data_IF_117858954673
#
_entry.id   IF_117858954673
#
_cell.length_a   1.000
_cell.length_b   1.000
_cell.length_c   1.000
_cell.angle_alpha   90.00
_cell.angle_beta   90.00
_cell.angle_gamma   90.00
#
_symmetry.space_group_name_H-M   'P 1'
#
loop_
_entity.id
_entity.type
_entity.pdbx_description
1 polymer ?
#
# COMPACT_ATOMS: atom_id res chain seq x y z
N UNK A 1 -25.61 8.34 -4.64
CA UNK A 1 -24.97 8.67 -5.49
C UNK A 1 -24.38 7.86 -6.69
N UNK A 2 -24.39 7.60 -7.93
CA UNK A 2 -23.81 6.60 -9.19
C UNK A 2 -22.42 6.80 -9.18
N UNK A 3 -22.20 5.83 -8.71
CA UNK A 3 -20.61 5.68 -8.90
C UNK A 3 -20.07 5.73 -10.45
N UNK A 4 -18.43 6.14 -10.54
CA UNK A 4 -18.26 6.68 -11.88
C UNK A 4 -18.11 4.52 -12.39
N UNK A 5 -18.45 4.85 -13.59
CA UNK A 5 -18.24 3.43 -14.15
C UNK A 5 -17.28 3.88 -15.17
N UNK A 6 -17.01 4.86 -15.69
CA UNK A 6 -15.72 4.80 -16.91
C UNK A 6 -14.24 5.36 -16.08
N UNK A 7 -13.21 5.73 -16.69
CA UNK A 7 -12.31 6.20 -16.24
C UNK A 7 -12.64 7.97 -16.70
N UNK A 8 -13.08 8.53 -17.48
CA UNK A 8 -13.53 9.84 -18.06
C UNK A 8 -14.48 10.43 -16.40
N UNK A 9 -15.77 9.34 -16.63
CA UNK A 9 -16.36 9.76 -15.65
C UNK A 9 -15.83 9.49 -13.95
N UNK A 10 -15.09 9.26 -13.77
CA UNK A 10 -14.14 8.92 -12.22
C UNK A 10 -13.12 10.47 -11.98
N UNK A 11 -12.72 10.77 -13.19
CA UNK A 11 -11.65 11.80 -13.63
C UNK A 11 -12.81 13.24 -13.20
N UNK A 12 -13.91 12.99 -13.51
CA UNK A 12 -15.27 14.01 -13.48
C UNK A 12 -15.50 14.64 -12.29
N UNK A 13 -16.12 13.13 -11.64
CA UNK A 13 -16.41 13.05 -10.49
C UNK A 13 -15.50 12.93 -8.99
N UNK A 14 -14.25 12.79 -9.36
CA UNK A 14 -13.04 13.25 -8.30
C UNK A 14 -12.65 14.36 -8.84
N UNK A 15 -13.02 14.77 -9.34
CA UNK A 15 -12.31 16.86 -9.93
C UNK A 15 -12.95 17.98 -8.46
N UNK A 16 -13.94 17.52 -7.93
CA UNK A 16 -14.44 18.36 -7.00
C UNK A 16 -13.60 17.34 -5.61
N UNK A 17 -13.45 18.12 -4.72
CA UNK A 17 -12.21 18.18 -3.67
C UNK A 17 -13.59 17.47 -2.53
N UNK A 18 -14.77 18.29 -2.29
CA UNK A 18 -15.60 17.72 -1.72
C UNK A 18 -16.48 16.76 -1.69
N UNK A 19 -16.80 16.12 -2.93
CA UNK A 19 -16.59 14.58 -3.46
C UNK A 19 -15.44 13.60 -3.02
N UNK A 20 -14.63 14.20 -3.91
CA UNK A 20 -13.79 13.00 -3.29
C UNK A 20 -13.45 13.13 -1.79
N UNK A 21 -13.17 13.52 -1.35
CA UNK A 21 -13.34 14.02 0.38
C UNK A 21 -14.42 12.39 0.77
N UNK A 22 -15.58 13.27 0.41
CA UNK A 22 -16.38 12.43 0.79
C UNK A 22 -16.62 10.80 0.25
N UNK A 23 -16.33 10.47 -0.45
CA UNK A 23 -16.30 9.14 -0.89
C UNK A 23 -15.09 8.32 -0.38
N UNK A 24 -14.03 9.12 -0.28
CA UNK A 24 -12.71 8.53 0.89
C UNK A 24 -13.53 8.27 2.56
N UNK A 25 -14.56 9.44 2.72
CA UNK A 25 -15.05 9.02 4.25
C UNK A 25 -15.60 7.31 4.14
N UNK A 26 -17.06 7.79 2.94
CA UNK A 26 -17.67 6.57 2.96
C UNK A 26 -17.33 5.56 2.94
N UNK A 27 -16.08 4.99 1.89
CA UNK A 27 -15.47 3.95 1.79
C UNK A 27 -14.92 3.84 2.95
N UNK A 28 -14.01 4.57 4.10
CA UNK A 28 -13.09 4.05 4.94
C UNK A 28 -14.01 3.76 6.33
N UNK A 29 -14.84 4.37 6.53
CA UNK A 29 -16.55 4.93 7.62
C UNK A 29 -17.35 4.60 7.60
N UNK A 30 -17.59 3.30 6.89
CA UNK A 30 -19.04 3.13 6.80
C UNK A 30 -20.27 3.16 7.49
N UNK A 31 -19.54 2.61 8.78
CA UNK A 31 -20.35 2.59 10.37
C UNK A 31 -20.17 4.12 11.11
N UNK A 32 -19.51 4.47 10.49
CA UNK A 32 -19.21 6.22 11.39
C UNK A 32 -17.42 6.18 11.39
N UNK A 33 -17.26 7.64 11.98
CA UNK A 33 -15.81 7.67 11.89
C UNK A 33 -15.69 7.33 13.66
N UNK A 34 -13.99 6.75 13.12
CA UNK A 34 -13.19 6.11 14.27
C UNK A 34 -12.04 6.82 14.23
N UNK A 35 -11.32 7.18 15.78
CA UNK A 35 -10.26 7.79 15.62
C UNK A 35 -8.76 6.94 15.20
N UNK A 36 -8.55 7.30 14.04
CA UNK A 36 -7.63 6.53 13.72
C UNK A 36 -6.42 5.86 14.68
N UNK A 37 -5.70 6.93 16.03
CA UNK A 37 -4.96 6.86 16.36
C UNK A 37 -5.41 6.31 18.15
N UNK A 38 -6.72 6.34 18.44
CA UNK A 38 -6.83 5.47 19.89
C UNK A 38 -8.67 4.90 19.56
N UNK A 39 -9.01 4.87 18.21
CA UNK A 39 -10.56 3.74 18.65
C UNK A 39 -11.78 4.89 19.03
N UNK A 40 -11.57 6.06 19.61
CA UNK A 40 -12.64 6.49 20.27
C UNK A 40 -13.60 7.01 18.77
N UNK A 41 -14.61 6.89 19.39
CA UNK A 41 -16.16 7.37 18.50
C UNK A 41 -16.48 8.80 18.39
N UNK A 42 -16.29 9.21 19.31
CA UNK A 42 -16.44 10.82 19.96
C UNK A 42 -15.47 11.52 18.93
N UNK A 43 -16.57 12.40 18.28
CA UNK A 43 -14.97 13.60 17.64
C UNK A 43 -16.47 14.93 17.16
N UNK A 44 -15.49 16.10 17.15
CA UNK A 44 -15.58 17.09 16.30
C UNK A 44 -15.36 17.06 15.24
N UNK A 45 -16.17 17.41 14.63
CA UNK A 45 -15.36 18.09 12.83
C UNK A 45 -15.37 19.52 12.37
N UNK A 46 -13.79 19.78 11.96
CA UNK A 46 -14.27 21.29 11.42
C UNK A 46 -14.21 21.08 9.89
N UNK A 47 -15.27 21.82 9.86
CA UNK A 47 -15.18 21.70 8.12
C UNK A 47 -14.29 22.94 7.41
N UNK A 48 -13.43 23.92 8.02
CA UNK A 48 -12.72 24.53 6.94
C UNK A 48 -11.31 23.75 7.12
N UNK A 49 -10.83 22.90 7.33
CA UNK A 49 -9.60 22.36 7.08
C UNK A 49 -10.08 20.49 6.96
N UNK A 50 -11.78 20.18 6.82
CA UNK A 50 -11.63 18.95 6.46
C UNK A 50 -11.00 17.72 7.01
N UNK A 51 -10.77 17.93 8.84
CA UNK A 51 -10.08 17.34 9.38
C UNK A 51 -10.98 17.17 11.12
N UNK A 52 -10.95 16.06 11.47
CA UNK A 52 -11.73 15.41 12.52
C UNK A 52 -10.83 15.99 13.86
N UNK A 53 -11.52 16.32 15.29
CA UNK A 53 -10.55 16.41 16.56
C UNK A 53 -11.68 15.16 17.24
N UNK A 54 -10.63 13.84 17.69
CA UNK A 54 -11.07 13.07 18.39
C UNK A 54 -11.32 14.06 19.86
N UNK A 55 -12.40 13.47 20.72
CA UNK A 55 -12.84 14.18 21.98
C UNK A 55 -11.70 13.60 22.78
N UNK A 56 -11.40 11.91 23.02
CA UNK A 56 -10.66 11.20 23.54
C UNK A 56 -9.18 11.26 23.79
N UNK A 57 -8.59 11.31 22.72
CA UNK A 57 -7.43 11.53 22.66
C UNK A 57 -6.68 13.19 22.14
N UNK A 58 -7.78 14.39 22.19
CA UNK A 58 -7.95 15.59 21.36
C UNK A 58 -6.71 15.67 20.79
N UNK A 59 -6.33 14.98 19.88
CA UNK A 59 -5.68 14.95 18.59
C UNK A 59 -6.79 15.04 17.18
N UNK A 60 -5.89 15.59 16.49
CA UNK A 60 -6.65 16.17 14.98
C UNK A 60 -6.32 14.74 13.85
N UNK A 61 -7.28 14.77 13.13
CA UNK A 61 -6.66 13.63 12.11
C UNK A 61 -7.51 13.98 10.86
N UNK A 62 -7.09 13.34 9.57
CA UNK A 62 -8.11 13.50 8.22
C UNK A 62 -8.26 12.20 7.91
N UNK A 63 -9.17 12.47 7.02
CA UNK A 63 -9.50 11.22 6.24
C UNK A 63 -8.28 9.98 5.58
N UNK A 64 -6.98 11.21 5.19
CA UNK A 64 -6.36 10.47 5.12
C UNK A 64 -4.94 9.62 6.14
N UNK A 65 -5.63 9.72 7.15
CA UNK A 65 -4.24 9.43 8.58
C UNK A 65 -4.44 8.20 8.27
N UNK A 66 -3.32 7.05 8.56
CA UNK A 66 -3.15 5.93 8.63
C UNK A 66 -3.27 5.02 7.06
N UNK A 67 -3.74 5.90 5.53
CA UNK A 67 -3.90 5.19 4.49
C UNK A 67 -2.82 5.22 3.63
N UNK A 68 -2.90 4.91 2.26
CA UNK A 68 -2.18 4.99 1.52
C UNK A 68 -2.04 6.47 0.58
N UNK A 69 -2.87 7.30 1.26
CA UNK A 69 -3.15 8.59 1.18
C UNK A 69 -2.32 10.14 2.15
N UNK A 70 -2.02 8.98 3.32
CA UNK A 70 -1.25 9.58 4.24
C UNK A 70 -0.01 10.44 3.74
N UNK A 71 0.55 11.68 4.17
CA UNK A 71 1.27 12.16 4.04
C UNK A 71 2.06 12.42 1.90
N UNK A 72 1.11 12.10 1.82
CA UNK A 72 1.04 12.70 0.31
C UNK A 72 0.44 13.93 -0.17
N UNK A 73 1.49 15.28 -0.76
CA UNK A 73 0.89 16.41 -1.02
C UNK A 73 0.33 16.32 -2.18
N UNK A 74 -0.08 14.96 -2.97
CA UNK A 74 -0.85 14.43 -4.03
C UNK A 74 -2.73 14.95 -3.63
N UNK A 75 -3.49 15.19 -4.61
CA UNK A 75 -4.65 15.65 -3.89
C UNK A 75 -5.74 14.55 -4.42
N UNK A 76 -6.60 14.31 -3.62
CA UNK A 76 -7.90 12.82 -3.91
C UNK A 76 -7.95 12.99 -5.25
N UNK A 77 -7.88 14.06 -5.93
CA UNK A 77 -8.32 14.07 -7.49
C UNK A 77 -7.33 13.76 -8.67
N UNK A 78 -5.82 13.71 -7.96
CA UNK A 78 -5.28 12.41 -8.63
C UNK A 78 -5.61 11.14 -8.35
N UNK A 79 -5.41 10.69 -7.08
CA UNK A 79 -4.66 9.76 -6.16
C UNK A 79 -5.92 8.47 -6.39
N UNK A 80 -7.73 9.10 -6.32
CA UNK A 80 -9.03 8.18 -6.88
C UNK A 80 -8.65 7.76 -8.08
N UNK A 81 -8.55 8.96 -9.20
CA UNK A 81 -8.19 8.21 -10.49
C UNK A 81 -7.57 7.45 -10.93
N UNK A 82 -6.30 7.19 -10.35
CA UNK A 82 -4.86 6.36 -9.97
C UNK A 82 -5.66 4.97 -9.78
N UNK A 83 -5.95 5.29 -8.56
CA UNK A 83 -6.37 4.01 -8.00
C UNK A 83 -7.55 3.44 -8.86
N UNK A 84 -8.70 4.01 -9.39
CA UNK A 84 -9.25 3.71 -10.46
C UNK A 84 -8.23 2.52 -11.55
N UNK A 85 -7.66 3.84 -11.91
CA UNK A 85 -6.92 3.23 -13.51
C UNK A 85 -6.20 1.49 -12.99
N UNK A 86 -5.38 1.24 -12.18
CA UNK A 86 -4.66 0.76 -11.31
C UNK A 86 -5.84 -0.57 -10.81
N UNK A 87 -6.19 -0.49 -10.39
CA UNK A 87 -7.69 -1.39 -10.21
C UNK A 87 -8.17 -1.90 -11.70
N UNK A 88 -8.82 -1.36 -12.44
CA UNK A 88 -9.73 -2.06 -13.48
C UNK A 88 -8.41 -2.77 -14.53
N UNK A 89 -7.53 -2.53 -14.37
CA UNK A 89 -6.13 -2.86 -15.51
C UNK A 89 -5.92 -4.40 -15.14
N UNK A 90 -6.59 -4.87 -15.89
CA UNK A 90 -6.41 -6.66 -15.47
C UNK A 90 -4.76 -6.97 -16.11
N UNK A 91 -4.12 -6.63 -16.49
CA UNK A 91 -2.85 -6.71 -16.99
C UNK A 91 -1.97 -5.79 -16.57
N UNK A 92 -1.92 -4.95 -15.42
CA UNK A 92 -1.29 -3.91 -14.92
C UNK A 92 -1.44 -2.77 -15.83
N UNK A 93 -0.93 -1.61 -15.02
CA UNK A 93 -0.94 -0.63 -16.18
C UNK A 93 0.69 -0.04 -15.46
N UNK A 94 1.61 0.38 -16.73
CA UNK A 94 2.30 1.43 -16.42
C UNK A 94 2.66 2.63 -16.10
N UNK A 95 3.65 3.16 -14.99
CA UNK A 95 3.51 4.19 -14.19
C UNK A 95 3.99 5.57 -15.55
N UNK A 96 4.17 5.11 -16.35
CA UNK A 96 4.17 6.23 -17.73
C UNK A 96 3.01 6.45 -18.05
N UNK A 97 2.13 5.42 -18.00
CA UNK A 97 0.76 5.50 -18.89
C UNK A 97 -0.01 6.23 -17.79
N UNK A 98 0.34 5.95 -16.15
CA UNK A 98 -0.61 7.07 -15.07
C UNK A 98 0.17 8.66 -14.97
N UNK A 99 1.08 8.71 -15.52
CA UNK A 99 1.58 9.97 -15.25
C UNK A 99 1.00 10.87 -16.70
N UNK A 100 1.17 10.31 -17.90
CA UNK A 100 0.44 11.15 -19.02
C UNK A 100 -1.27 10.98 -18.81
N UNK A 101 -1.86 10.23 -18.10
CA UNK A 101 -2.98 10.24 -17.97
C UNK A 101 -3.79 11.85 -16.44
N UNK A 102 -2.90 11.53 -15.83
CA UNK A 102 -2.98 12.25 -14.41
C UNK A 102 -2.44 13.53 -15.14
N UNK A 103 -1.27 13.88 -15.54
CA UNK A 103 -0.91 14.81 -15.99
C UNK A 103 -0.10 15.33 -14.44
N UNK A 104 1.11 14.05 -14.41
CA UNK A 104 2.07 14.28 -12.88
C UNK A 104 3.64 13.81 -14.20
N UNK A 105 4.19 13.85 -12.80
CA UNK A 105 5.91 13.16 -13.23
C UNK A 105 5.75 11.91 -13.27
N UNK A 106 6.68 10.95 -14.15
CA UNK A 106 6.60 9.78 -13.92
C UNK A 106 6.81 9.39 -12.18
N UNK A 107 8.06 9.81 -11.94
CA UNK A 107 8.03 9.34 -10.62
C UNK A 107 7.56 9.76 -9.34
N UNK A 108 6.31 10.61 -9.60
CA UNK A 108 5.11 10.65 -8.55
C UNK A 108 4.25 9.19 -9.13
N UNK A 109 3.96 9.12 -9.97
CA UNK A 109 2.99 8.13 -10.76
C UNK A 109 3.78 6.58 -10.15
N UNK A 110 4.67 6.33 -10.11
CA UNK A 110 5.32 5.22 -10.04
C UNK A 110 5.17 5.55 -8.10
N UNK A 111 5.65 6.50 -7.49
CA UNK A 111 5.18 6.51 -5.95
C UNK A 111 3.72 6.14 -5.76
N UNK A 112 2.71 6.64 -6.38
CA UNK A 112 1.45 6.40 -6.39
C UNK A 112 1.01 4.79 -6.52
N UNK A 113 1.69 4.70 -7.73
CA UNK A 113 1.53 3.25 -8.17
C UNK A 113 2.27 1.73 -7.24
N UNK A 114 3.31 1.86 -6.99
CA UNK A 114 4.16 1.08 -5.91
C UNK A 114 2.68 1.28 -4.70
N UNK A 115 2.16 2.41 -3.64
CA UNK A 115 1.37 2.30 -2.39
C UNK A 115 0.07 1.45 -2.77
N UNK A 116 -0.72 1.88 -4.07
CA UNK A 116 -1.70 1.20 -4.55
C UNK A 116 -1.71 -0.16 -4.46
N UNK A 117 -0.55 -0.88 -5.47
CA UNK A 117 -0.06 -2.13 -5.48
C UNK A 117 -0.14 -3.01 -4.29
N UNK A 118 0.84 -2.40 -3.51
CA UNK A 118 0.69 -2.69 -1.74
C UNK A 118 -0.32 -2.74 -1.33
N UNK A 119 -1.33 -1.56 -1.09
CA UNK A 119 -2.62 -1.97 -0.40
C UNK A 119 -3.87 -2.99 -1.43
N UNK A 120 -3.71 -2.73 -2.67
CA UNK A 120 -4.20 -4.12 -3.26
C UNK A 120 -3.95 -5.42 -2.44
N UNK A 121 -2.66 -5.84 -2.35
CA UNK A 121 -2.37 -7.10 -1.61
C UNK A 121 -2.98 -6.92 -0.67
N UNK A 122 -2.77 -6.25 0.65
CA UNK A 122 -3.55 -6.13 1.76
C UNK A 122 -5.25 -6.38 2.09
N UNK A 123 -5.64 -5.97 0.97
CA UNK A 123 -7.23 -5.88 0.78
C UNK A 123 -8.14 -4.56 1.64
N UNK A 124 -6.47 -3.79 2.06
CA UNK A 124 -7.15 -2.81 2.81
C UNK A 124 -6.16 -1.71 2.66
N UNK A 125 -6.58 -0.18 2.58
CA UNK A 125 -6.31 1.03 2.31
C UNK A 125 -5.37 1.33 3.58
N UNK A 126 -5.92 0.77 4.78
CA UNK A 126 -4.99 1.37 6.08
C UNK A 126 -3.15 0.64 5.98
N UNK A 127 -2.61 1.10 6.84
CA UNK A 127 -1.19 0.92 6.50
C UNK A 127 -0.67 -0.29 8.16
N UNK A 128 -0.47 -0.91 8.07
CA UNK A 128 0.49 -1.31 9.33
C UNK A 128 0.15 -0.20 10.60
N UNK A 129 0.09 -0.36 11.67
CA UNK A 129 -0.26 0.66 12.98
C UNK A 129 0.51 -0.52 13.81
N UNK A 130 0.77 0.56 15.28
CA UNK A 130 1.44 -0.14 16.25
C UNK A 130 2.70 -0.76 16.29
N UNK A 131 2.87 -2.05 17.21
CA UNK A 131 4.72 -2.41 16.86
C UNK A 131 4.25 -3.71 15.58
N UNK A 132 5.32 -3.16 14.75
CA UNK A 132 5.50 -4.25 13.74
C UNK A 132 6.61 -5.11 13.79
N UNK A 133 6.89 -6.21 14.08
CA UNK A 133 8.10 -6.86 13.97
C UNK A 133 7.89 -7.38 12.50
N UNK A 134 9.14 -7.36 12.41
CA UNK A 134 10.00 -7.45 10.86
C UNK A 134 11.21 -9.11 11.28
N UNK A 135 11.10 -10.08 10.40
CA UNK A 135 12.20 -11.01 10.41
C UNK A 135 12.62 -11.36 8.93
N UNK A 136 13.68 -11.82 8.46
CA UNK A 136 14.14 -12.93 7.75
C UNK A 136 14.08 -14.05 7.78
N UNK A 137 14.11 -14.99 6.94
CA UNK A 137 14.36 -16.43 6.87
C UNK A 137 14.94 -17.17 5.78
N UNK A 138 15.48 -17.60 5.33
CA UNK A 138 16.29 -17.93 4.21
C UNK A 138 15.59 -19.41 3.94
N UNK A 139 14.75 -20.06 2.90
CA UNK A 139 14.00 -20.68 2.49
C UNK A 139 14.96 -21.41 1.16
N UNK A 140 15.02 -22.79 1.48
CA UNK A 140 16.27 -23.68 0.29
C UNK A 140 16.40 -24.76 0.61
N UNK A 141 16.91 -25.75 -0.41
CA UNK A 141 17.16 -27.10 -0.43
C UNK A 141 18.03 -26.93 0.29
N UNK A 142 17.87 -28.63 1.74
CA UNK A 142 18.81 -29.20 2.38
C UNK A 142 20.56 -29.35 1.76
N UNK A 143 21.07 -29.28 2.97
CA UNK A 143 22.55 -29.22 2.34
C UNK A 143 22.60 -30.79 1.76
N UNK A 144 22.06 -32.16 2.81
CA UNK A 144 21.93 -33.69 2.11
C UNK A 144 21.19 -33.64 1.00
N UNK A 145 20.25 -32.95 0.30
CA UNK A 145 19.87 -33.66 -0.89
C UNK A 145 20.66 -32.64 -1.77
N UNK A 146 21.82 -32.11 -1.69
CA UNK A 146 22.26 -31.47 -2.82
C UNK A 146 23.16 -32.33 -3.62
N UNK A 147 23.78 -32.23 -4.76
CA UNK A 147 24.72 -32.91 -5.49
C UNK A 147 26.15 -33.02 -4.91
N UNK A 148 26.78 -33.51 -4.72
CA UNK A 148 27.84 -33.37 -4.00
C UNK A 148 28.91 -32.49 -4.50
N UNK A 149 29.05 -32.16 -5.74
CA UNK A 149 29.46 -30.81 -6.59
C UNK A 149 29.22 -29.80 -5.52
N UNK A 150 27.78 -29.44 -5.71
CA UNK A 150 27.79 -28.30 -4.86
C UNK A 150 27.81 -28.52 -3.60
N UNK A 151 28.33 -29.36 -2.97
CA UNK A 151 27.87 -29.54 -1.14
C UNK A 151 29.26 -28.87 -1.17
N UNK A 152 30.30 -29.51 -2.16
CA UNK A 152 32.04 -28.74 -2.09
C UNK A 152 32.32 -27.41 -2.44
N UNK A 153 31.39 -26.92 -3.53
CA UNK A 153 31.26 -25.32 -3.63
C UNK A 153 30.62 -24.57 -2.36
N UNK A 154 29.68 -25.36 -1.78
CA UNK A 154 28.65 -24.49 -0.71
C UNK A 154 29.88 -24.65 0.62
N UNK A 155 30.38 -25.71 0.99
CA UNK A 155 31.70 -25.48 2.09
C UNK A 155 32.77 -24.46 1.77
N UNK A 156 33.12 -24.02 0.35
CA UNK A 156 34.01 -23.09 0.44
C UNK A 156 33.29 -21.70 0.54
N UNK A 157 32.07 -21.43 0.35
CA UNK A 157 31.54 -20.54 0.64
C UNK A 157 30.65 -19.74 1.87
N UNK A 158 31.17 -20.70 2.70
CA UNK A 158 30.13 -20.79 4.09
C UNK A 158 29.28 -21.08 4.42
N UNK A 159 28.14 -21.32 5.49
CA UNK A 159 27.04 -22.06 6.00
C UNK A 159 25.56 -20.41 5.58
N UNK A 160 25.97 -19.79 4.42
CA UNK A 160 25.51 -18.51 4.64
C UNK A 160 24.01 -18.68 3.26
N UNK A 161 23.64 -17.91 3.24
CA UNK A 161 22.26 -17.39 2.43
C UNK A 161 22.41 -17.83 0.87
N UNK A 162 23.26 -18.35 0.27
CA UNK A 162 23.69 -18.71 -1.01
C UNK A 162 22.69 -20.01 -1.47
N UNK A 163 22.28 -19.44 -2.81
CA UNK A 163 20.87 -20.16 -3.46
C UNK A 163 19.63 -20.77 -2.79
N UNK A 164 19.26 -19.66 -1.45
CA UNK A 164 18.14 -19.79 -0.68
C UNK A 164 17.50 -18.38 -1.01
N UNK A 165 16.24 -18.69 -0.92
CA UNK A 165 15.26 -17.44 -1.07
C UNK A 165 15.33 -16.70 0.13
N UNK A 166 15.16 -15.37 0.24
CA UNK A 166 14.90 -14.98 1.20
C UNK A 166 13.63 -14.29 1.37
N UNK A 167 13.06 -14.69 2.11
CA UNK A 167 11.63 -14.59 2.61
C UNK A 167 11.68 -13.97 4.00
N UNK A 168 11.03 -12.45 3.31
CA UNK A 168 10.64 -11.59 4.76
C UNK A 168 9.59 -11.49 5.32
N UNK A 169 9.39 -11.84 6.31
CA UNK A 169 8.01 -11.29 6.95
C UNK A 169 7.87 -10.01 7.81
N UNK A 170 6.68 -9.41 7.84
CA UNK A 170 6.08 -8.39 8.60
C UNK A 170 4.89 -8.96 9.33
N UNK A 171 4.74 -8.79 10.70
CA UNK A 171 3.68 -8.90 11.27
C UNK A 171 3.17 -8.09 12.18
N UNK A 172 2.24 -7.22 12.00
CA UNK A 172 1.56 -6.63 13.27
C UNK A 172 1.07 -7.10 14.24
N UNK A 173 1.81 -7.25 15.81
CA UNK A 173 1.00 -7.68 16.39
C UNK A 173 -0.95 -7.37 16.63
N UNK A 174 -1.18 -8.85 16.74
CA UNK A 174 -2.60 -8.90 16.79
C UNK A 174 -3.04 -8.81 15.57
N UNK A 175 -2.24 -8.57 14.45
CA UNK A 175 -2.87 -7.65 13.05
C UNK A 175 -2.53 -8.81 11.94
N UNK A 176 -2.26 -8.16 10.82
CA UNK A 176 -1.86 -8.74 9.14
C UNK A 176 -0.60 -9.52 9.49
N UNK A 177 -0.83 -10.30 8.95
CA UNK A 177 0.91 -10.88 8.20
C UNK A 177 1.06 -10.71 6.75
N UNK A 178 2.38 -10.52 6.33
CA UNK A 178 2.48 -9.72 5.03
C UNK A 178 4.28 -10.57 4.73
N UNK A 179 4.27 -11.47 4.05
CA UNK A 179 5.51 -11.90 3.29
C UNK A 179 5.82 -12.05 2.12
N UNK A 180 7.22 -11.38 2.05
CA UNK A 180 7.84 -11.09 0.88
C UNK A 180 8.78 -11.71 0.49
N UNK A 181 8.70 -12.64 -0.95
CA UNK A 181 9.85 -13.57 -1.40
C UNK A 181 10.88 -12.63 -2.58
N UNK A 182 11.80 -12.37 -1.93
CA UNK A 182 12.98 -12.21 -2.78
C UNK A 182 13.60 -13.30 -3.45
N UNK A 183 13.36 -13.91 -4.76
CA UNK A 183 14.05 -14.82 -5.02
C UNK A 183 15.67 -14.29 -5.89
N UNK A 184 16.81 -14.96 -4.71
CA UNK A 184 17.80 -14.25 -5.53
C UNK A 184 18.62 -15.04 -6.61
N UNK A 185 18.01 -15.32 -7.60
CA UNK A 185 18.15 -15.67 -9.09
C UNK A 185 17.88 -14.12 -9.82
N UNK A 186 18.55 -12.82 -10.03
CA UNK A 186 18.90 -12.68 -11.02
C UNK A 186 19.39 -13.24 -12.28
N UNK A 187 18.40 -13.57 -12.62
CA UNK A 187 18.37 -13.64 -14.19
C UNK A 187 18.18 -12.58 -14.92
N UNK A 188 19.38 -11.83 -15.24
CA UNK A 188 18.97 -10.78 -16.17
C UNK A 188 18.39 -11.25 -17.68
N UNK A 189 17.59 -10.16 -17.40
CA UNK A 189 16.35 -10.16 -18.83
C UNK A 189 16.99 -9.61 -19.45
N UNK A 190 17.96 -9.64 -20.46
CA UNK A 190 18.05 -8.77 -22.07
C UNK A 190 16.47 -8.26 -22.23
#
# INVERSE_FOLDING_TARGET
MTRPQTLQQAIVYFADKDIAHQYLVDLRWYDGVVCPKCGGLEHSYLTTRKTWKCKACKKQFSVKVGTIFENSPIGLDKWLPAVWMIANAKNGISSCEIARALGVTQKTAWFMLHRIRVAMQSGTFEKFSGDVEIDETYVGGKVKNMHKAKIEQREKQGRGSVNKAIVVGLLERNGQVKVIIYMTHLRSFE
#
